data_IF_196223053065
#
_entry.id   IF_196223053065
#
_cell.length_a   1.000
_cell.length_b   1.000
_cell.length_c   1.000
_cell.angle_alpha   90.00
_cell.angle_beta   90.00
_cell.angle_gamma   90.00
#
_symmetry.space_group_name_H-M   'P 1'
#
loop_
_entity.id
_entity.type
_entity.pdbx_description
1 polymer ?
#
# COMPACT_ATOMS: atom_id res chain seq x y z
N UNK A 1 12.68 43.87 -21.09
CA UNK A 1 11.54 43.22 -20.89
C UNK A 1 10.68 44.22 -19.67
N UNK A 2 9.53 44.41 -19.87
CA UNK A 2 8.43 45.16 -19.01
C UNK A 2 8.40 45.01 -17.33
N UNK A 3 7.91 45.81 -16.39
CA UNK A 3 8.18 45.74 -15.00
C UNK A 3 6.59 44.46 -14.85
N UNK A 4 5.69 44.56 -15.78
CA UNK A 4 4.56 43.88 -15.44
C UNK A 4 4.79 42.13 -16.41
N UNK A 5 5.77 42.31 -17.65
CA UNK A 5 6.18 40.93 -17.54
C UNK A 5 7.22 39.91 -16.93
N UNK A 6 7.77 40.79 -16.16
CA UNK A 6 8.66 40.15 -14.30
C UNK A 6 7.60 39.88 -13.44
N UNK A 7 6.24 40.95 -13.25
CA UNK A 7 5.49 40.18 -12.26
C UNK A 7 4.87 38.86 -12.79
N UNK A 8 4.07 38.90 -13.92
CA UNK A 8 3.38 38.01 -14.01
C UNK A 8 4.40 36.68 -13.92
N UNK A 9 5.63 36.40 -14.76
CA UNK A 9 6.51 35.54 -14.80
C UNK A 9 6.40 35.01 -12.67
N UNK A 10 6.96 36.03 -11.77
CA UNK A 10 7.11 35.98 -10.39
C UNK A 10 5.80 35.66 -9.75
N UNK A 11 4.51 35.98 -10.36
CA UNK A 11 3.30 34.91 -10.14
C UNK A 11 2.92 33.49 -10.37
N UNK A 12 3.71 33.29 -11.58
CA UNK A 12 3.56 32.02 -12.28
C UNK A 12 4.72 30.97 -11.92
N UNK A 13 5.72 31.48 -10.99
CA UNK A 13 6.89 30.52 -10.34
C UNK A 13 6.52 30.54 -9.14
N UNK A 14 5.73 31.25 -8.39
CA UNK A 14 5.78 31.65 -7.02
C UNK A 14 4.05 31.14 -6.51
N UNK A 15 3.37 30.38 -7.78
CA UNK A 15 1.86 29.68 -7.60
C UNK A 15 2.29 28.15 -8.06
N UNK A 16 3.41 27.66 -8.04
CA UNK A 16 3.80 26.53 -9.08
C UNK A 16 4.46 25.58 -7.46
N UNK A 17 3.96 24.63 -7.19
CA UNK A 17 4.76 23.72 -6.15
C UNK A 17 5.50 22.60 -6.88
N UNK A 18 6.39 22.33 -7.24
CA UNK A 18 7.15 21.34 -7.35
C UNK A 18 7.55 20.12 -6.32
N UNK A 19 7.57 18.74 -6.80
CA UNK A 19 8.41 18.07 -5.87
C UNK A 19 7.29 17.13 -5.04
N UNK A 20 7.28 16.67 -3.37
CA UNK A 20 6.23 15.68 -3.00
C UNK A 20 6.31 16.39 -2.09
N UNK A 21 5.26 16.22 -1.28
CA UNK A 21 4.41 16.90 -0.36
C UNK A 21 3.79 15.89 0.77
N UNK A 22 4.27 16.30 1.84
CA UNK A 22 3.22 15.25 3.37
C UNK A 22 2.15 15.54 2.83
N UNK A 23 0.86 14.34 2.94
CA UNK A 23 0.03 14.67 3.22
C UNK A 23 -0.85 14.06 4.17
N UNK A 24 -2.10 13.67 4.43
CA UNK A 24 -3.06 12.96 5.24
C UNK A 24 -4.47 12.96 4.48
N UNK A 25 -4.27 11.56 4.24
CA UNK A 25 -6.04 11.08 3.50
C UNK A 25 -7.18 11.86 4.61
N UNK A 26 -7.71 12.39 4.04
CA UNK A 26 -9.18 13.02 4.36
C UNK A 26 -10.48 12.11 3.87
N UNK A 27 -10.55 11.77 2.60
CA UNK A 27 -11.58 11.19 2.07
C UNK A 27 -11.24 10.55 0.96
N UNK A 28 -11.92 9.50 0.62
CA UNK A 28 -11.91 8.31 -0.20
C UNK A 28 -12.85 8.19 -1.53
N UNK A 29 -13.18 8.18 -2.90
CA UNK A 29 -13.60 7.73 -3.70
C UNK A 29 -13.89 6.55 -4.06
N UNK A 30 -14.55 5.48 -4.05
CA UNK A 30 -14.79 4.38 -4.27
C UNK A 30 -14.70 4.05 -5.61
N UNK A 31 -15.33 4.62 -6.41
CA UNK A 31 -15.90 4.68 -7.86
C UNK A 31 -14.72 4.42 -9.12
N UNK A 32 -13.82 5.71 -8.54
CA UNK A 32 -12.65 5.81 -8.97
C UNK A 32 -11.39 5.50 -8.50
N UNK A 33 -11.35 5.22 -7.03
CA UNK A 33 -9.86 5.12 -5.77
C UNK A 33 -9.31 6.11 -5.53
N UNK A 34 -9.93 7.55 -6.01
CA UNK A 34 -9.37 8.88 -5.21
C UNK A 34 -9.22 9.35 -4.60
N UNK A 35 -8.45 9.82 -3.54
CA UNK A 35 -7.99 10.20 -2.34
C UNK A 35 -8.66 11.89 -2.20
N UNK A 36 -9.01 12.69 -1.27
CA UNK A 36 -8.50 14.16 -0.40
C UNK A 36 -7.32 13.65 0.11
N UNK A 37 -6.06 15.04 0.39
CA UNK A 37 -5.50 14.75 1.30
C UNK A 37 -5.69 16.15 2.03
N UNK A 38 -5.06 16.13 3.11
CA UNK A 38 -4.58 17.56 3.92
C UNK A 38 -3.13 17.56 3.49
N UNK A 39 -3.11 19.03 2.99
CA UNK A 39 -1.41 19.05 3.05
C UNK A 39 -0.86 20.60 3.17
N UNK A 40 -0.77 20.20 4.51
CA UNK A 40 -1.02 21.95 5.38
C UNK A 40 0.70 23.09 4.33
N UNK A 41 1.60 22.18 4.04
CA UNK A 41 2.97 22.71 3.72
C UNK A 41 2.52 23.68 2.11
N UNK A 42 1.00 23.36 1.55
CA UNK A 42 0.59 24.34 0.35
C UNK A 42 -0.54 24.83 0.12
N UNK A 43 -1.45 23.94 0.98
CA UNK A 43 -3.20 24.32 1.04
C UNK A 43 -3.19 24.71 2.81
N UNK A 44 -2.41 24.23 3.57
CA UNK A 44 -3.06 24.85 4.77
C UNK A 44 -3.72 23.89 5.43
N UNK A 45 -5.39 24.46 6.03
CA UNK A 45 -6.24 23.39 6.65
C UNK A 45 -6.81 22.74 5.40
N UNK A 46 -7.40 23.60 4.37
CA UNK A 46 -7.93 22.86 3.40
C UNK A 46 -7.27 21.76 2.87
N UNK A 47 -8.40 20.57 2.05
CA UNK A 47 -7.81 19.44 1.55
C UNK A 47 -7.80 19.95 0.05
N UNK A 48 -6.81 18.70 -0.57
CA UNK A 48 -6.62 18.63 -2.40
C UNK A 48 -8.39 18.81 -2.40
N UNK A 49 -8.32 19.16 -4.33
CA UNK A 49 -9.32 18.50 -4.97
C UNK A 49 -8.98 16.37 -5.21
N UNK A 50 -9.83 15.54 -5.65
CA UNK A 50 -9.63 14.59 -5.73
C UNK A 50 -8.73 14.32 -6.54
N UNK A 51 -7.33 13.70 -5.80
CA UNK A 51 -6.27 12.94 -6.34
C UNK A 51 -5.91 11.95 -7.40
N UNK A 52 -5.47 12.14 -8.34
CA UNK A 52 -5.36 11.16 -9.59
C UNK A 52 -3.85 10.22 -8.68
N UNK A 53 -4.25 8.77 -8.66
CA UNK A 53 -3.86 7.74 -7.81
C UNK A 53 -2.27 7.36 -9.22
N UNK A 54 -1.22 7.56 -8.94
CA UNK A 54 0.01 7.08 -9.52
C UNK A 54 0.29 6.13 -9.30
N UNK A 55 0.11 4.91 -9.79
CA UNK A 55 -0.18 3.67 -8.94
C UNK A 55 1.14 2.83 -9.85
N UNK A 56 2.02 1.47 -9.87
CA UNK A 56 2.43 0.50 -10.40
C UNK A 56 2.07 0.36 -11.57
N UNK A 57 0.74 -0.58 -11.63
CA UNK A 57 0.23 -1.02 -12.84
C UNK A 57 -1.40 -0.60 -12.63
N UNK A 58 -1.76 0.10 -13.95
CA UNK A 58 -3.16 0.17 -14.33
C UNK A 58 -3.28 0.14 -15.47
N UNK A 59 -4.87 -0.07 -15.90
CA UNK A 59 -5.64 -0.19 -17.24
C UNK A 59 -6.53 -0.20 -17.16
N UNK A 60 -7.65 -0.79 -18.29
CA UNK A 60 -9.04 -1.48 -18.20
C UNK A 60 -8.61 -2.62 -17.85
N UNK A 61 -9.70 -2.35 -16.86
CA UNK A 61 -10.02 -3.60 -16.00
C UNK A 61 -8.51 -4.85 -15.57
N UNK A 62 -7.64 -4.16 -15.43
CA UNK A 62 -6.64 -4.43 -14.66
C UNK A 62 -5.68 -3.45 -13.63
N UNK A 63 -4.95 -4.13 -12.92
CA UNK A 63 -4.34 -2.91 -11.90
C UNK A 63 -3.58 -3.18 -10.29
N UNK A 64 -2.94 -2.39 -9.85
CA UNK A 64 -2.34 -2.89 -8.74
C UNK A 64 -2.90 -1.95 -7.39
N UNK A 65 -4.09 -2.17 -7.16
CA UNK A 65 -5.42 -1.24 -6.31
C UNK A 65 -4.72 -1.68 -4.86
N UNK A 66 -3.96 -0.91 -4.29
CA UNK A 66 -3.86 -0.60 -2.86
C UNK A 66 -4.36 1.19 -2.36
N UNK A 67 -5.41 1.26 -1.96
CA UNK A 67 -5.91 2.31 -1.54
C UNK A 67 -5.50 2.72 -0.47
N UNK A 68 -4.90 3.82 0.10
CA UNK A 68 -4.71 4.19 1.56
C UNK A 68 -5.78 4.47 2.07
N UNK A 69 -5.82 4.34 3.53
CA UNK A 69 -7.18 4.24 4.66
C UNK A 69 -6.98 5.88 4.85
N UNK A 70 -8.48 6.11 5.00
CA UNK A 70 -8.16 7.81 5.62
C UNK A 70 -7.52 7.74 7.19
N UNK A 71 -6.99 9.09 7.23
CA UNK A 71 -6.11 9.19 8.19
C UNK A 71 -4.53 8.91 7.96
N UNK A 72 -4.05 7.88 6.91
CA UNK A 72 -2.48 7.46 6.27
C UNK A 72 -1.76 8.47 6.05
N UNK A 73 -0.90 8.32 5.87
CA UNK A 73 0.35 9.24 5.28
C UNK A 73 0.50 8.97 4.10
N UNK A 74 0.46 9.61 2.79
CA UNK A 74 0.45 10.35 1.36
C UNK A 74 1.59 11.06 1.48
N UNK A 75 2.61 11.10 0.17
CA UNK A 75 3.18 11.72 -1.04
C UNK A 75 1.93 12.12 -1.64
N UNK A 76 1.67 13.39 -1.90
CA UNK A 76 1.20 14.16 -3.00
C UNK A 76 2.40 15.06 -3.67
N UNK A 77 2.08 15.15 -5.22
CA UNK A 77 2.71 15.89 -5.99
C UNK A 77 1.50 16.87 -7.14
N UNK A 78 1.74 17.84 -7.73
CA UNK A 78 1.21 18.63 -8.67
C UNK A 78 1.42 18.40 -10.03
N UNK A 79 0.71 18.02 -10.71
CA UNK A 79 0.79 18.48 -12.24
C UNK A 79 0.99 19.74 -12.79
N UNK A 80 1.91 19.71 -13.25
CA UNK A 80 3.11 21.07 -13.50
C UNK A 80 3.16 21.90 -12.59
N UNK A 81 3.23 21.47 -11.18
CA UNK A 81 2.79 22.55 -10.07
C UNK A 81 1.78 22.91 -9.64
N UNK A 82 0.93 22.68 -10.21
CA UNK A 82 -0.71 23.05 -10.15
C UNK A 82 -1.48 22.45 -9.21
N UNK A 83 -2.08 22.91 -8.30
CA UNK A 83 -2.81 22.66 -7.04
C UNK A 83 -4.72 22.01 -7.46
N UNK A 84 -4.98 22.59 -8.75
CA UNK A 84 -5.77 22.01 -8.95
C UNK A 84 -6.00 20.71 -9.33
N UNK A 85 -4.71 20.34 -9.64
CA UNK A 85 -4.17 18.93 -10.27
C UNK A 85 -3.51 18.06 -9.43
N UNK A 86 -3.86 17.75 -8.52
CA UNK A 86 -3.28 16.81 -7.26
C UNK A 86 -2.93 15.25 -8.16
N UNK A 87 -1.75 14.43 -7.19
CA UNK A 87 -1.51 13.14 -7.24
C UNK A 87 -1.13 13.15 -6.55
N UNK A 88 -1.77 11.77 -6.19
CA UNK A 88 -1.16 10.59 -4.64
C UNK A 88 0.44 9.69 -5.59
N UNK A 89 1.30 9.50 -4.99
CA UNK A 89 2.29 9.07 -5.66
C UNK A 89 2.88 8.05 -4.49
N UNK A 90 2.03 7.83 -3.40
CA UNK A 90 2.66 6.65 -2.64
C UNK A 90 2.44 6.68 -0.85
N UNK A 91 2.82 6.09 -0.20
CA UNK A 91 2.21 6.36 1.12
C UNK A 91 3.76 6.19 1.99
N UNK A 92 3.89 6.86 3.15
CA UNK A 92 4.29 6.85 4.09
C UNK A 92 4.23 6.26 5.46
N UNK A 93 4.70 5.25 6.28
CA UNK A 93 4.66 5.69 7.78
C UNK A 93 4.93 6.34 8.71
N UNK A 94 4.02 7.35 9.51
CA UNK A 94 4.84 7.86 10.81
C UNK A 94 5.63 6.98 11.56
N UNK A 95 6.21 7.08 13.07
CA UNK A 95 6.73 6.68 14.16
C UNK A 95 5.24 5.34 14.70
N UNK A 96 5.94 4.10 14.37
CA UNK A 96 5.01 2.83 14.76
C UNK A 96 3.83 2.91 14.42
N UNK A 97 3.95 3.25 12.65
CA UNK A 97 2.70 2.54 12.09
C UNK A 97 3.62 1.56 10.74
N UNK A 98 4.81 1.86 11.06
CA UNK A 98 4.94 -0.08 10.06
C UNK A 98 4.51 -1.66 10.64
N UNK A 99 4.42 -2.10 9.73
CA UNK A 99 3.57 -3.48 10.15
C UNK A 99 4.61 -4.44 10.86
N UNK A 100 4.37 -4.58 12.08
CA UNK A 100 5.01 -5.27 12.87
C UNK A 100 5.65 -6.25 12.78
N UNK A 101 5.26 -7.03 11.47
CA UNK A 101 6.07 -8.08 10.60
C UNK A 101 6.92 -8.06 10.21
N UNK A 102 6.98 -6.40 10.09
CA UNK A 102 8.09 -6.48 8.51
C UNK A 102 9.36 -5.75 9.24
N UNK A 103 10.14 -6.31 9.06
CA UNK A 103 11.90 -6.50 8.73
C UNK A 103 12.67 -6.28 7.51
N UNK A 104 14.13 -5.98 7.60
CA UNK A 104 14.94 -6.44 6.77
C UNK A 104 14.78 -7.19 5.82
N UNK A 105 15.22 -8.35 6.31
CA UNK A 105 14.78 -9.53 5.32
C UNK A 105 13.17 -10.48 5.47
N UNK A 106 12.44 -9.36 6.31
CA UNK A 106 10.26 -9.78 5.95
C UNK A 106 10.13 -8.89 5.31
N UNK A 107 9.74 -9.25 4.27
CA UNK A 107 8.53 -8.50 2.98
C UNK A 107 7.25 -8.72 3.67
N UNK A 108 6.43 -7.63 3.34
CA UNK A 108 5.11 -8.25 4.05
C UNK A 108 3.73 -7.31 3.38
N UNK A 109 3.07 -7.99 3.13
CA UNK A 109 1.71 -6.83 2.40
C UNK A 109 1.05 -7.46 3.79
N UNK A 110 0.19 -6.10 4.45
CA UNK A 110 -1.02 -6.81 5.21
C UNK A 110 -2.03 -5.45 5.05
N UNK A 111 -3.00 -5.76 5.26
CA UNK A 111 -4.58 -5.22 5.23
C UNK A 111 -5.34 -4.82 6.38
N UNK A 112 -6.03 -3.92 6.64
CA UNK A 112 -6.79 -3.67 7.81
C UNK A 112 -7.54 -4.37 8.84
N UNK A 113 -7.43 -5.20 8.02
CA UNK A 113 -8.25 -6.01 8.02
C UNK A 113 -7.45 -7.72 8.91
N UNK A 114 -5.98 -7.82 8.65
CA UNK A 114 -5.29 -8.23 9.40
C UNK A 114 -5.36 -9.39 8.50
N UNK A 115 -5.24 -9.40 7.38
CA UNK A 115 -4.62 -10.58 6.16
C UNK A 115 -3.71 -10.22 5.69
N UNK A 116 -2.56 -11.56 5.61
CA UNK A 116 -1.37 -11.26 5.44
C UNK A 116 -0.50 -12.13 4.44
N UNK A 117 0.64 -11.53 3.66
CA UNK A 117 1.61 -12.58 2.88
C UNK A 117 2.44 -11.46 3.52
N UNK A 118 3.37 -12.84 3.99
CA UNK A 118 4.96 -12.61 4.63
C UNK A 118 5.79 -13.35 3.07
N UNK A 119 6.68 -12.27 3.13
CA UNK A 119 7.96 -13.24 3.04
C UNK A 119 8.73 -13.15 3.44
N UNK A 120 9.55 -14.16 4.22
CA UNK A 120 10.89 -14.40 5.28
C UNK A 120 12.04 -15.11 4.64
N UNK A 121 13.07 -13.74 4.19
CA UNK A 121 14.60 -14.48 4.28
C UNK A 121 15.27 -15.21 4.40
N UNK A 122 15.38 -14.96 5.82
CA UNK A 122 15.88 -15.48 7.11
C UNK A 122 14.76 -17.10 7.52
N UNK A 123 13.84 -16.94 7.44
CA UNK A 123 13.08 -18.47 7.89
C UNK A 123 13.14 -19.11 6.65
N UNK A 124 12.96 -18.51 5.64
CA UNK A 124 13.11 -19.48 4.01
C UNK A 124 11.67 -19.77 4.16
N UNK A 125 11.11 -18.59 4.51
CA UNK A 125 9.48 -19.26 4.58
C UNK A 125 8.55 -18.52 3.88
N UNK A 126 7.85 -18.78 3.14
CA UNK A 126 6.24 -18.03 2.09
C UNK A 126 5.05 -18.09 3.04
N UNK A 127 4.52 -17.27 3.77
CA UNK A 127 3.09 -17.66 4.57
C UNK A 127 2.27 -16.70 4.00
N UNK A 128 0.81 -17.18 4.21
CA UNK A 128 -0.39 -16.47 2.76
C UNK A 128 -1.46 -16.40 4.94
N UNK A 129 -1.42 -15.30 5.79
CA UNK A 129 -2.83 -15.78 6.54
C UNK A 129 -4.15 -14.58 6.17
N UNK A 130 -5.02 -15.28 6.83
CA UNK A 130 -6.96 -14.52 6.55
C UNK A 130 -6.75 -14.17 8.12
N UNK A 131 -7.30 -13.21 8.35
CA UNK A 131 -8.39 -12.36 9.43
C UNK A 131 -8.30 -13.79 10.45
N UNK A 132 -8.77 -14.46 10.11
CA UNK A 132 -9.59 -16.25 10.60
C UNK A 132 -8.06 -16.70 11.20
N UNK A 133 -7.12 -16.63 11.06
CA UNK A 133 -5.85 -17.63 11.20
C UNK A 133 -5.92 -18.86 10.33
N UNK A 134 -6.56 -18.66 8.49
CA UNK A 134 -6.79 -20.32 7.55
C UNK A 134 -4.89 -19.16 7.59
N UNK A 135 -4.35 -20.22 7.07
CA UNK A 135 -2.68 -19.84 6.92
C UNK A 135 -2.44 -21.04 5.92
N UNK A 136 -1.56 -20.72 5.17
CA UNK A 136 -0.66 -21.61 4.07
C UNK A 136 0.66 -21.14 4.39
N UNK A 137 1.48 -22.20 4.43
CA UNK A 137 2.98 -22.38 4.91
C UNK A 137 3.11 -22.89 3.56
N UNK A 138 4.52 -22.20 3.05
CA UNK A 138 5.77 -23.10 2.40
C UNK A 138 7.12 -22.82 2.83
N UNK A 139 7.22 -23.61 3.14
CA UNK A 139 8.67 -24.09 3.85
C UNK A 139 9.68 -24.99 3.28
N UNK A 140 10.78 -25.85 3.73
CA UNK A 140 12.10 -26.36 4.10
C UNK A 140 11.26 -27.78 3.65
N UNK A 141 10.18 -28.41 4.86
CA UNK A 141 9.45 -29.00 4.66
C UNK A 141 8.31 -29.58 3.68
N UNK A 142 7.67 -28.07 3.11
CA UNK A 142 6.58 -28.64 1.94
C UNK A 142 5.86 -27.55 2.11
N UNK A 143 4.58 -27.99 1.98
CA UNK A 143 3.27 -27.09 1.77
C UNK A 143 2.34 -27.52 2.97
N UNK A 144 1.93 -26.42 3.53
CA UNK A 144 1.17 -26.61 4.53
C UNK A 144 -0.21 -25.83 4.55
N UNK A 145 -1.59 -26.29 4.79
CA UNK A 145 -2.70 -25.96 5.06
C UNK A 145 -3.61 -26.14 6.08
N UNK A 146 -3.48 -24.81 6.75
CA UNK A 146 -4.15 -24.94 7.98
C UNK A 146 -5.14 -24.61 8.33
N UNK A 147 -6.46 -24.85 9.14
CA UNK A 147 -7.93 -24.12 9.56
C UNK A 147 -8.04 -24.60 11.11
N UNK A 148 -7.85 -23.59 11.77
CA UNK A 148 -7.75 -24.63 13.19
C UNK A 148 -7.10 -25.48 13.94
N UNK A 149 -7.64 -26.68 14.35
CA UNK A 149 -6.81 -28.31 14.33
C UNK A 149 -6.78 -29.38 13.01
N UNK A 150 -7.09 -28.66 11.98
CA UNK A 150 -7.10 -29.26 11.18
C UNK A 150 -6.16 -28.56 9.69
N UNK A 151 -5.33 -29.67 9.59
CA UNK A 151 -4.59 -28.96 8.44
C UNK A 151 -4.10 -30.22 7.27
N UNK A 152 -3.30 -29.78 5.96
CA UNK A 152 -2.91 -30.46 5.08
C UNK A 152 -1.29 -30.42 4.80
N UNK A 153 -0.54 -31.46 4.92
CA UNK A 153 1.24 -31.23 4.69
C UNK A 153 1.21 -32.21 3.22
N UNK A 154 1.54 -30.96 2.27
CA UNK A 154 2.58 -31.36 1.25
C UNK A 154 3.85 -31.87 1.54
N UNK A 155 4.66 -33.11 1.56
CA UNK A 155 6.26 -33.22 1.91
C UNK A 155 6.60 -33.79 0.49
N UNK A 156 7.64 -34.11 0.35
CA UNK A 156 8.65 -34.50 -1.26
C UNK A 156 8.32 -36.38 -1.86
N UNK A 157 8.11 -36.00 -0.22
CA UNK A 157 7.18 -37.93 -0.22
C UNK A 157 5.77 -38.51 0.13
N UNK A 158 4.92 -37.67 0.66
CA UNK A 158 3.66 -37.74 0.95
C UNK A 158 2.59 -36.45 1.19
N UNK A 159 1.45 -37.21 1.24
CA UNK A 159 0.50 -36.23 1.94
C UNK A 159 -0.17 -36.54 3.21
N UNK A 160 -0.06 -35.84 3.95
CA UNK A 160 -0.63 -36.01 5.04
C UNK A 160 -2.12 -34.77 5.35
N UNK A 161 -3.38 -35.55 5.96
CA UNK A 161 -4.40 -35.09 6.12
C UNK A 161 -4.19 -35.39 8.20
N UNK A 162 -4.23 -34.03 8.88
CA UNK A 162 -4.39 -33.90 10.55
C UNK A 162 -3.27 -35.40 10.78
N UNK A 163 -2.56 -35.17 10.84
CA UNK A 163 -1.38 -35.41 11.31
C UNK A 163 -1.58 -37.25 11.02
N UNK A 164 -2.00 -37.64 9.91
CA UNK A 164 -1.91 -39.03 9.60
C UNK A 164 -2.95 -39.56 10.10
N UNK A 165 -4.06 -39.00 9.76
CA UNK A 165 -5.26 -39.31 10.14
C UNK A 165 -6.04 -39.91 8.53
N UNK A 166 -5.29 -39.75 7.90
CA UNK A 166 -5.07 -39.46 6.21
C UNK A 166 -4.06 -39.05 5.13
N UNK A 167 -3.26 -40.55 4.92
CA UNK A 167 -1.71 -40.72 4.19
C UNK A 167 -1.92 -41.09 2.99
N UNK A 168 -1.35 -40.57 1.75
CA UNK A 168 -1.23 -40.40 0.85
C UNK A 168 0.18 -40.77 -0.03
N UNK A 169 0.95 -42.15 -0.16
CA UNK A 169 2.20 -42.24 -0.58
C UNK A 169 2.55 -42.39 -2.06
#
# INVERSE_FOLDING_TARGET
MNEQAILDILERVRNRYYGKYRGTVTDIEEDTLRIKAKVPAVLGEQATGWCMPCVPYAGADVGFAFLPEVGSGVWIEFENGDVSYPIWTGCYWRAGEKPSDAAPKVKTIVTKAGHKILLDDDGSTITVTDSSNNKITLDSSGITLERGANKVEISDSEVKVNDGALEVM
#
